data_IF_093756617733
#
_entry.id   IF_093756617733
#
_cell.length_a   1.000
_cell.length_b   1.000
_cell.length_c   1.000
_cell.angle_alpha   90.00
_cell.angle_beta   90.00
_cell.angle_gamma   90.00
#
_symmetry.space_group_name_H-M   'P 1'
#
loop_
_entity.id
_entity.type
_entity.pdbx_description
1 polymer ?
#
# COMPACT_ATOMS: atom_id res chain seq x y z
N UNK A 1 5.87 -1.67 -9.91
CA UNK A 1 4.90 -0.89 -8.25
C UNK A 1 4.82 -1.55 -7.44
N UNK A 2 4.69 -0.80 -6.44
CA UNK A 2 4.54 -1.20 -5.43
C UNK A 2 3.00 -1.44 -4.67
N UNK A 3 2.03 -2.10 -4.44
CA UNK A 3 0.72 -2.22 -3.96
C UNK A 3 0.85 -1.80 -2.19
N UNK A 4 0.19 -0.48 -1.96
CA UNK A 4 0.36 -0.11 -0.64
C UNK A 4 -1.62 -0.94 0.04
N UNK A 5 -1.80 -1.77 1.18
CA UNK A 5 -2.71 -1.72 2.01
C UNK A 5 -2.73 -0.90 3.22
N UNK A 6 -3.68 -0.08 3.23
CA UNK A 6 -3.98 -0.03 4.71
C UNK A 6 -4.45 -0.53 5.84
N UNK A 7 -3.53 -0.91 6.77
CA UNK A 7 -4.33 -1.75 7.80
C UNK A 7 -5.46 -1.91 8.74
N UNK A 8 -6.02 -0.62 8.63
CA UNK A 8 -7.46 -0.45 9.38
C UNK A 8 -8.22 -0.50 8.53
N UNK A 9 -8.48 -0.59 7.33
CA UNK A 9 -9.59 -0.48 6.31
C UNK A 9 -9.71 -1.39 5.41
N UNK A 10 -8.20 -2.07 5.36
CA UNK A 10 -8.44 -3.02 3.54
C UNK A 10 -7.76 -2.10 2.92
N UNK A 11 -7.73 -0.99 2.72
CA UNK A 11 -7.69 -0.01 1.25
C UNK A 11 -6.64 -0.36 0.68
N UNK A 12 -6.48 -0.72 -0.80
CA UNK A 12 -5.31 -1.07 -1.18
C UNK A 12 -5.06 0.14 -2.34
N UNK A 13 -3.62 0.31 -2.70
CA UNK A 13 -3.47 1.52 -3.40
C UNK A 13 -1.86 0.91 -4.33
N UNK A 14 -2.24 1.24 -5.49
CA UNK A 14 -0.67 0.77 -6.28
C UNK A 14 0.19 2.02 -6.69
N UNK A 15 1.18 1.96 -6.75
CA UNK A 15 2.26 3.24 -6.57
C UNK A 15 3.92 3.43 -6.09
N UNK A 16 4.27 3.89 -7.10
CA UNK A 16 5.91 4.41 -6.40
C UNK A 16 5.75 4.77 -5.01
N UNK A 17 5.28 5.63 -4.51
CA UNK A 17 5.10 5.74 -3.42
C UNK A 17 4.24 5.90 -2.17
N UNK A 18 4.60 5.43 -1.07
CA UNK A 18 3.73 5.15 -0.18
C UNK A 18 2.57 6.07 0.43
N UNK A 19 1.56 6.42 0.40
CA UNK A 19 0.92 6.94 0.56
C UNK A 19 0.23 7.83 1.83
N UNK A 20 0.80 8.75 2.33
CA UNK A 20 0.35 9.34 3.70
C UNK A 20 -0.75 8.87 4.34
N UNK A 21 -2.01 9.47 3.47
CA UNK A 21 -3.68 9.43 3.83
C UNK A 21 -3.88 8.28 3.16
N UNK A 22 -4.67 7.60 3.83
CA UNK A 22 -6.37 6.71 3.68
C UNK A 22 -7.08 7.77 2.96
N UNK A 23 -7.62 7.39 1.95
CA UNK A 23 -8.52 8.21 1.08
C UNK A 23 -10.21 7.89 1.26
N UNK A 24 -10.03 6.05 2.25
CA UNK A 24 -11.21 5.29 2.59
C UNK A 24 -11.24 5.63 3.77
N UNK A 25 -10.60 5.92 4.77
CA UNK A 25 -11.11 5.99 6.20
C UNK A 25 -10.05 7.42 6.90
N UNK A 26 -9.28 7.69 6.12
CA UNK A 26 -8.58 9.37 6.79
C UNK A 26 -7.46 8.72 7.30
N UNK A 27 -7.25 7.47 7.95
CA UNK A 27 -5.86 7.43 8.85
C UNK A 27 -4.81 7.54 8.37
N UNK A 28 -3.95 8.41 8.72
CA UNK A 28 -2.48 8.81 8.02
C UNK A 28 -1.32 7.70 8.85
N UNK A 29 -0.35 7.43 7.50
CA UNK A 29 0.84 7.05 7.74
C UNK A 29 0.57 4.88 7.95
N UNK A 30 -0.98 5.01 7.60
CA UNK A 30 -1.11 3.53 8.23
C UNK A 30 -1.31 2.69 7.00
N UNK A 31 -0.51 2.82 5.65
CA UNK A 31 -0.50 2.06 5.02
C UNK A 31 0.96 1.48 5.11
N UNK A 32 0.61 -0.60 4.67
CA UNK A 32 1.72 -1.41 4.58
C UNK A 32 2.14 -1.38 2.79
N UNK A 33 3.37 -1.94 2.53
CA UNK A 33 3.61 -2.72 1.11
C UNK A 33 3.19 -3.68 1.80
N UNK A 34 2.57 -3.92 0.63
CA UNK A 34 1.39 -5.26 -0.12
C UNK A 34 2.88 -5.95 -0.34
N UNK A 35 3.51 -7.00 0.04
CA UNK A 35 4.46 -7.43 -0.28
C UNK A 35 4.24 -8.80 -1.63
N UNK A 36 3.78 -8.22 -3.05
CA UNK A 36 3.69 -8.82 -4.02
C UNK A 36 5.04 -9.63 -4.19
N UNK A 37 5.11 -11.26 -3.40
CA UNK A 37 5.80 -11.86 -3.53
C UNK A 37 7.04 -11.83 -4.54
N UNK A 38 8.42 -11.03 -4.76
CA UNK A 38 9.41 -11.21 -5.32
C UNK A 38 9.44 -12.78 -6.23
N UNK A 39 8.98 -12.65 -7.36
CA UNK A 39 9.38 -13.33 -8.76
C UNK A 39 9.63 -12.48 -10.03
N UNK A 40 11.25 -13.55 -10.71
CA UNK A 40 11.07 -13.04 -12.06
C UNK A 40 12.41 -11.55 -11.59
N UNK A 41 13.07 -11.99 -12.04
CA UNK A 41 14.71 -12.45 -12.53
C UNK A 41 14.42 -11.93 -13.94
N UNK A 42 14.90 -11.00 -14.52
CA UNK A 42 15.57 -11.11 -15.68
C UNK A 42 17.29 -10.16 -15.40
#
# INVERSE_FOLDING_TARGET
MAVWVCEPCGFEKEGRCKPQKCSNCGGEGSFKKKEENQKKEE
#
